data_IF_919501454536
#
_entry.id   IF_919501454536
#
_cell.length_a   1.000
_cell.length_b   1.000
_cell.length_c   1.000
_cell.angle_alpha   90.00
_cell.angle_beta   90.00
_cell.angle_gamma   90.00
#
_symmetry.space_group_name_H-M   'P 1'
#
loop_
_entity.id
_entity.type
_entity.pdbx_description
1 polymer ?
#
# COMPACT_ATOMS: atom_id res chain seq x y z
N UNK A 1 -20.07 -14.06 -14.16
CA UNK A 1 -19.32 -13.92 -13.36
C UNK A 1 -19.92 -12.85 -12.44
N UNK A 2 -19.66 -12.82 -11.01
CA UNK A 2 -19.90 -11.73 -9.72
C UNK A 2 -18.63 -11.29 -10.00
N UNK A 3 -18.90 -9.30 -9.86
CA UNK A 3 -17.87 -8.71 -10.12
C UNK A 3 -17.08 -8.77 -8.78
N UNK A 4 -15.37 -8.91 -9.38
CA UNK A 4 -14.69 -8.73 -7.97
C UNK A 4 -14.58 -7.54 -7.27
N UNK A 5 -14.95 -7.20 -6.35
CA UNK A 5 -14.86 -5.82 -5.10
C UNK A 5 -13.12 -5.82 -5.12
N UNK A 6 -12.71 -4.62 -4.74
CA UNK A 6 -11.42 -4.57 -5.09
C UNK A 6 -10.84 -3.51 -3.98
N UNK A 7 -9.90 -4.11 -2.93
CA UNK A 7 -9.84 -3.27 -1.39
C UNK A 7 -7.91 -2.89 -2.07
N UNK A 8 -8.25 -1.65 -1.72
CA UNK A 8 -6.65 -0.63 -2.19
C UNK A 8 -6.05 -0.96 -0.68
N UNK A 9 -4.99 -0.81 -0.05
CA UNK A 9 -4.60 -0.85 1.10
C UNK A 9 -3.24 0.36 0.63
N UNK A 10 -3.49 1.54 1.47
CA UNK A 10 -2.26 2.65 1.39
C UNK A 10 -2.12 2.86 2.86
N UNK A 11 -0.85 3.21 3.30
CA UNK A 11 -0.74 4.19 4.54
C UNK A 11 1.04 4.14 4.83
N UNK A 12 1.43 5.02 5.69
CA UNK A 12 2.68 5.13 6.00
C UNK A 12 4.08 4.16 6.58
N UNK A 13 4.94 4.22 6.04
CA UNK A 13 5.71 3.07 6.58
C UNK A 13 5.72 3.05 8.32
N UNK A 14 5.68 1.50 8.19
CA UNK A 14 5.29 0.76 9.49
C UNK A 14 4.03 1.09 10.11
N UNK A 15 3.03 1.94 9.96
CA UNK A 15 1.83 2.20 10.22
C UNK A 15 1.03 0.67 10.59
N UNK A 16 1.73 -0.84 10.64
CA UNK A 16 0.45 -1.44 10.51
C UNK A 16 -0.36 -2.30 9.77
N UNK A 17 0.27 -1.83 8.37
CA UNK A 17 -0.86 -2.28 7.16
C UNK A 17 -1.02 -3.52 6.89
N UNK A 18 0.12 -4.58 7.00
CA UNK A 18 0.28 -5.86 7.12
C UNK A 18 -0.97 -6.75 8.12
N UNK A 19 -1.25 -5.51 9.63
CA UNK A 19 -2.20 -6.83 10.11
C UNK A 19 -3.18 -6.45 9.74
N UNK A 20 -4.21 -4.92 9.54
CA UNK A 20 -4.80 -4.92 8.79
C UNK A 20 -5.29 -5.65 7.32
N UNK A 21 -4.37 -5.98 6.51
CA UNK A 21 -4.03 -6.55 5.20
C UNK A 21 -4.39 -8.80 5.90
N UNK A 22 -4.01 -8.52 7.40
CA UNK A 22 -4.14 -10.16 7.56
C UNK A 22 -5.25 -9.83 7.82
N UNK A 23 -6.14 -9.66 8.88
CA UNK A 23 -7.61 -9.80 9.11
C UNK A 23 -8.61 -9.17 7.87
N UNK A 24 -8.38 -8.64 7.46
CA UNK A 24 -9.03 -9.08 5.98
C UNK A 24 -9.06 -9.89 5.45
N UNK A 25 -7.72 -10.51 5.07
CA UNK A 25 -7.52 -12.11 4.64
C UNK A 25 -8.08 -13.08 5.45
N UNK A 26 -8.59 -12.92 6.92
CA UNK A 26 -8.98 -13.94 7.89
C UNK A 26 -10.48 -14.23 7.28
N UNK A 27 -10.80 -12.84 6.99
CA UNK A 27 -12.91 -12.30 7.06
C UNK A 27 -13.29 -12.42 5.68
N UNK A 28 -12.55 -12.10 4.81
CA UNK A 28 -12.67 -12.36 3.29
C UNK A 28 -12.12 -13.28 2.28
N UNK A 29 -13.04 -14.25 1.48
CA UNK A 29 -12.35 -15.16 0.06
C UNK A 29 -11.93 -14.10 -0.78
N UNK A 30 -10.75 -14.15 -0.36
CA UNK A 30 -9.78 -12.97 -1.25
C UNK A 30 -8.63 -13.58 -2.32
N UNK A 31 -7.91 -12.83 -3.12
CA UNK A 31 -6.79 -13.06 -3.54
C UNK A 31 -5.78 -11.61 -3.14
N UNK A 32 -4.57 -11.71 -2.94
CA UNK A 32 -4.08 -10.34 -2.77
C UNK A 32 -2.80 -10.19 -3.79
N UNK A 33 -2.16 -9.22 -4.30
CA UNK A 33 -1.29 -8.76 -4.66
C UNK A 33 -0.96 -7.47 -4.44
N UNK A 34 0.69 -7.06 -4.54
CA UNK A 34 1.54 -5.82 -3.97
C UNK A 34 2.16 -4.87 -5.18
N UNK A 35 1.69 -3.94 -5.33
CA UNK A 35 2.47 -3.44 -6.43
C UNK A 35 3.79 -3.28 -6.18
N UNK A 36 4.48 -3.50 -5.04
CA UNK A 36 5.87 -3.81 -5.52
C UNK A 36 6.56 -5.57 -5.94
N UNK A 37 5.43 -6.14 -5.93
CA UNK A 37 6.06 -7.28 -6.45
C UNK A 37 6.30 -7.42 -7.86
N UNK A 38 5.52 -6.30 -8.65
CA UNK A 38 5.90 -5.78 -10.26
C UNK A 38 7.50 -5.27 -10.00
N UNK A 39 7.63 -4.10 -9.01
CA UNK A 39 8.99 -4.02 -9.20
C UNK A 39 9.93 -4.90 -8.85
N UNK A 40 10.45 -5.42 -7.74
CA UNK A 40 10.69 -6.93 -7.78
C UNK A 40 10.67 -7.45 -8.57
N UNK A 41 10.17 -8.06 -9.60
CA UNK A 41 9.92 -8.70 -11.06
C UNK A 41 11.21 -7.95 -12.04
N UNK A 42 10.98 -6.25 -11.86
CA UNK A 42 11.66 -5.88 -12.88
C UNK A 42 13.06 -5.72 -12.45
N UNK A 43 13.23 -5.16 -11.33
CA UNK A 43 14.94 -5.72 -10.57
C UNK A 43 15.38 -6.69 -10.82
N UNK A 44 14.66 -7.99 -10.54
CA UNK A 44 15.14 -8.48 -10.82
C UNK A 44 15.82 -9.49 -12.22
N UNK A 45 15.13 -9.09 -12.90
CA UNK A 45 15.49 -8.88 -14.52
C UNK A 45 16.60 -8.13 -14.57
N UNK A 46 16.91 -6.93 -14.26
CA UNK A 46 18.12 -6.04 -14.49
C UNK A 46 19.01 -6.49 -13.40
N UNK A 47 19.24 -7.57 -12.17
CA UNK A 47 20.01 -7.97 -12.01
C UNK A 47 20.67 -6.71 -10.58
N UNK A 48 19.26 -6.38 -10.25
CA UNK A 48 19.52 -4.93 -9.75
C UNK A 48 19.77 -5.21 -7.90
N UNK A 49 20.31 -4.61 -6.96
CA UNK A 49 19.97 -4.39 -5.63
C UNK A 49 18.57 -4.22 -5.17
N UNK A 50 18.22 -5.14 -4.41
CA UNK A 50 17.14 -5.35 -3.20
C UNK A 50 17.37 -4.06 -2.00
N UNK A 51 17.28 -2.63 -2.31
CA UNK A 51 17.11 -2.11 -1.39
C UNK A 51 15.80 -0.95 -1.15
N UNK A 52 15.59 -0.40 -0.11
CA UNK A 52 14.35 0.29 -0.09
C UNK A 52 14.64 1.52 -1.32
N UNK A 53 15.89 1.97 -1.28
CA UNK A 53 16.01 3.28 -2.25
C UNK A 53 15.71 2.68 -3.81
N UNK A 54 16.72 1.58 -4.15
CA UNK A 54 16.73 0.67 -5.26
C UNK A 54 14.93 0.31 -5.74
N UNK A 55 13.93 -0.07 -4.80
CA UNK A 55 12.37 -0.58 -5.14
C UNK A 55 11.94 1.13 -5.18
N UNK A 56 12.44 2.35 -4.48
CA UNK A 56 11.39 3.73 -4.49
C UNK A 56 12.11 3.95 -5.68
N UNK A 57 13.62 4.21 -6.37
CA UNK A 57 13.99 4.69 -7.51
C UNK A 57 12.98 3.77 -8.87
N UNK A 58 12.95 2.55 -9.44
CA UNK A 58 12.39 1.59 -10.14
C UNK A 58 11.24 2.07 -9.86
N UNK A 59 10.46 2.09 -8.57
CA UNK A 59 8.95 2.37 -8.70
C UNK A 59 8.48 3.74 -9.69
N UNK A 60 9.35 4.61 -9.54
CA UNK A 60 9.24 6.01 -9.76
C UNK A 60 9.72 6.08 -11.34
N UNK A 61 10.42 5.73 -11.73
CA UNK A 61 10.82 5.27 -13.22
C UNK A 61 9.73 4.33 -13.86
N UNK A 62 9.63 3.47 -13.28
CA UNK A 62 7.91 2.89 -14.18
C UNK A 62 6.75 3.68 -14.19
N UNK A 63 6.62 4.64 -13.52
CA UNK A 63 5.89 5.34 -12.81
C UNK A 63 6.21 7.11 -14.15
N UNK A 64 7.37 6.78 -13.98
CA UNK A 64 7.42 8.18 -15.05
C UNK A 64 7.16 7.77 -16.84
N UNK A 65 7.75 6.65 -17.07
CA UNK A 65 7.52 5.83 -18.32
C UNK A 65 6.89 5.72 -18.65
N UNK A 66 6.05 4.72 -17.92
CA UNK A 66 4.67 4.23 -18.59
C UNK A 66 3.42 4.60 -17.47
N UNK A 67 3.07 6.19 -16.96
CA UNK A 67 2.31 6.63 -16.43
C UNK A 67 2.03 6.31 -14.78
N UNK A 68 1.84 7.38 -13.96
CA UNK A 68 1.46 6.93 -12.51
C UNK A 68 0.81 5.83 -12.05
N UNK A 69 0.17 5.74 -13.11
CA UNK A 69 -1.02 3.79 -12.51
C UNK A 69 -0.35 2.66 -12.73
N UNK A 70 0.59 2.77 -13.79
CA UNK A 70 1.32 1.39 -13.90
C UNK A 70 1.19 0.07 -13.21
N UNK A 71 1.41 0.23 -11.97
CA UNK A 71 2.06 -0.40 -11.02
C UNK A 71 0.56 -1.11 -10.96
N UNK A 72 -0.32 -0.68 -10.71
CA UNK A 72 -1.78 -1.26 -10.31
C UNK A 72 -2.25 -1.59 -11.34
N UNK A 73 -2.09 -1.49 -12.86
CA UNK A 73 -2.56 -2.13 -13.83
C UNK A 73 -1.75 -3.16 -14.05
N UNK A 74 -0.13 -3.25 -13.71
CA UNK A 74 0.38 -4.60 -14.34
C UNK A 74 0.13 -5.66 -13.27
N UNK A 75 -0.31 -5.09 -11.81
CA UNK A 75 -0.50 -6.31 -10.85
C UNK A 75 -1.60 -6.90 -11.02
N UNK A 76 -2.83 -6.32 -11.81
CA UNK A 76 -4.26 -6.53 -11.40
C UNK A 76 -4.27 -7.17 -12.88
N UNK A 77 -3.46 -7.09 -13.99
CA UNK A 77 -3.84 -7.23 -15.36
C UNK A 77 -4.38 -9.07 -15.25
N UNK A 78 -3.43 -9.83 -14.56
CA UNK A 78 -3.45 -11.12 -14.71
C UNK A 78 -4.03 -12.33 -13.36
N UNK A 79 -4.76 -11.37 -12.97
CA UNK A 79 -4.99 -12.10 -11.62
C UNK A 79 -6.49 -12.56 -12.32
N UNK A 80 -6.58 -13.81 -11.41
CA UNK A 80 -7.70 -14.63 -11.20
C UNK A 80 -9.00 -13.99 -10.84
N UNK A 81 -10.01 -14.55 -11.74
CA UNK A 81 -11.44 -13.96 -11.16
C UNK A 81 -12.48 -14.64 -10.29
N UNK A 82 -11.72 -15.64 -10.10
CA UNK A 82 -12.74 -16.82 -9.27
C UNK A 82 -13.12 -16.73 -7.80
N UNK A 83 -12.29 -15.55 -7.35
CA UNK A 83 -12.88 -15.21 -5.97
C UNK A 83 -13.06 -13.78 -5.94
N UNK A 84 -14.19 -13.23 -4.97
CA UNK A 84 -15.50 -12.48 -4.48
C UNK A 84 -14.24 -10.54 -4.19
N UNK A 85 -13.29 -11.24 -3.78
CA UNK A 85 -12.12 -9.99 -3.43
C UNK A 85 -11.02 -10.12 -3.82
N UNK A 86 -10.60 -9.22 -3.91
CA UNK A 86 -9.02 -8.51 -4.36
C UNK A 86 -8.15 -7.49 -3.29
N UNK A 87 -7.48 -8.19 -2.56
CA UNK A 87 -6.62 -7.07 -1.55
C UNK A 87 -5.69 -6.34 -2.95
N UNK A 88 -5.31 -5.47 -2.95
CA UNK A 88 -4.15 -4.39 -3.81
C UNK A 88 -3.48 -3.93 -2.57
N UNK A 89 -1.90 -4.07 -2.33
CA UNK A 89 -1.35 -3.64 -1.05
C UNK A 89 -0.34 -3.05 -1.82
N UNK A 90 -0.22 -1.62 -1.26
CA UNK A 90 0.68 -1.06 -1.31
C UNK A 90 0.55 -0.11 -2.19
N UNK A 91 -0.70 0.42 -2.46
CA UNK A 91 -0.85 2.12 -3.15
C UNK A 91 0.10 2.75 -2.83
N UNK A 92 0.75 4.22 -3.20
CA UNK A 92 1.97 4.65 -3.19
C UNK A 92 1.50 6.34 -3.84
N UNK A 93 0.66 6.32 -5.05
CA UNK A 93 0.66 7.30 -6.11
C UNK A 93 -0.89 7.08 -5.57
N UNK A 94 -1.43 8.34 -5.73
CA UNK A 94 -2.51 8.48 -6.58
C UNK A 94 -3.34 8.03 -7.91
N UNK A 95 -2.25 8.61 -9.20
CA UNK A 95 -2.74 7.64 -9.94
C UNK A 95 -3.23 6.01 -9.84
N UNK A 96 -2.40 5.32 -9.15
CA UNK A 96 -2.74 4.08 -9.10
C UNK A 96 -4.19 3.82 -8.21
N UNK A 97 -4.47 4.51 -6.93
CA UNK A 97 -6.06 4.21 -6.87
C UNK A 97 -6.90 5.12 -7.47
N UNK A 98 -6.55 5.99 -8.34
CA UNK A 98 -7.94 6.26 -9.07
C UNK A 98 -7.61 5.72 -10.77
N UNK A 99 -6.65 5.09 -10.78
CA UNK A 99 -7.00 3.86 -11.83
C UNK A 99 -8.02 2.61 -11.64
N UNK A 100 -7.66 2.60 -10.57
CA UNK A 100 -8.24 0.93 -9.61
C UNK A 100 -10.07 1.20 -9.59
N UNK A 101 -10.38 3.00 -9.42
CA UNK A 101 -11.51 3.37 -8.62
C UNK A 101 -12.19 3.53 -10.44
N UNK A 102 -11.58 3.56 -11.56
CA UNK A 102 -12.27 3.35 -12.92
C UNK A 102 -12.57 2.28 -13.54
N UNK A 103 -11.66 1.71 -13.44
CA UNK A 103 -11.68 0.23 -13.69
C UNK A 103 -12.80 -0.65 -13.12
N UNK A 104 -12.68 -0.24 -11.99
CA UNK A 104 -13.71 -1.46 -10.73
C UNK A 104 -14.53 -0.59 -10.48
N UNK A 105 -15.41 0.12 -11.63
CA UNK A 105 -16.57 1.42 -10.76
C UNK A 105 -17.49 0.50 -9.94
N UNK A 106 -17.75 1.30 -8.98
CA UNK A 106 -18.75 0.85 -7.55
C UNK A 106 -18.23 0.00 -6.87
N UNK A 107 -17.16 -1.01 -7.42
CA UNK A 107 -16.49 -2.06 -6.89
C UNK A 107 -15.27 -1.77 -6.45
N UNK A 108 -15.10 -0.74 -6.25
CA UNK A 108 -13.42 -0.24 -5.34
C UNK A 108 -13.67 0.42 -4.00
N UNK A 109 -12.48 0.45 -2.92
CA UNK A 109 -12.82 0.79 -1.91
C UNK A 109 -10.81 0.78 -1.12
N UNK A 110 -10.62 2.10 -0.67
CA UNK A 110 -9.39 2.53 -0.54
C UNK A 110 -9.70 2.80 0.80
N UNK A 111 -8.62 1.64 1.54
CA UNK A 111 -8.50 1.76 3.09
C UNK A 111 -7.13 2.32 3.28
N UNK A 112 -6.84 3.12 3.77
CA UNK A 112 -5.69 3.81 4.77
C UNK A 112 -5.66 3.75 5.84
N UNK A 113 -3.78 3.40 6.10
CA UNK A 113 -3.53 3.19 7.61
C UNK A 113 -2.44 3.99 8.00
N UNK A 114 -2.79 4.62 8.90
CA UNK A 114 -1.67 5.59 9.74
C UNK A 114 -1.22 5.44 11.08
N UNK A 115 -0.39 6.06 11.54
CA UNK A 115 -0.28 6.17 13.23
C UNK A 115 1.05 7.25 13.17
N UNK A 116 0.71 7.18 14.32
CA UNK A 116 2.15 8.80 15.11
C UNK A 116 3.48 8.37 14.65
N UNK A 117 4.14 9.33 13.72
CA UNK A 117 5.68 9.38 13.42
C UNK A 117 6.26 8.22 14.68
N UNK A 118 6.56 8.98 15.92
CA UNK A 118 7.10 8.06 16.77
C UNK A 118 6.99 6.63 17.14
N UNK A 119 5.60 6.19 16.88
CA UNK A 119 5.02 4.87 17.22
C UNK A 119 5.38 4.10 16.00
N UNK A 120 5.71 5.11 14.62
CA UNK A 120 6.01 4.05 13.43
C UNK A 120 7.55 3.49 13.54
N UNK A 121 8.08 5.00 14.48
CA UNK A 121 9.48 4.64 14.21
C UNK A 121 10.27 3.48 15.43
N UNK A 122 9.82 3.35 16.24
CA UNK A 122 9.94 2.41 17.48
C UNK A 122 8.79 0.74 16.11
N UNK A 123 7.92 0.89 16.04
CA UNK A 123 7.75 -0.61 15.28
C UNK A 123 8.76 -0.88 13.88
N UNK A 124 9.03 0.43 13.29
CA UNK A 124 10.13 -0.34 12.57
C UNK A 124 11.79 -0.48 13.11
N UNK A 125 12.11 -0.49 14.23
CA UNK A 125 12.94 -0.38 15.35
C UNK A 125 13.17 -2.07 15.42
N UNK A 126 11.87 -2.13 16.11
CA UNK A 126 11.79 -3.63 16.47
C UNK A 126 11.45 -4.40 15.50
N UNK A 127 10.98 -4.43 14.19
CA UNK A 127 10.78 -5.45 12.92
C UNK A 127 12.29 -5.37 12.65
N UNK A 128 13.02 -4.74 12.84
CA UNK A 128 14.67 -5.12 12.53
C UNK A 128 15.13 -5.62 10.93
N UNK A 129 14.31 -5.39 10.14
CA UNK A 129 14.75 -5.54 8.58
C UNK A 129 15.81 -5.08 8.13
N UNK A 130 16.58 -5.49 7.64
CA UNK A 130 18.47 -4.74 6.79
C UNK A 130 17.59 -3.56 6.38
N UNK A 131 16.80 -3.13 5.84
CA UNK A 131 16.50 -2.21 5.05
C UNK A 131 15.55 -1.13 5.90
N UNK A 132 15.65 -1.40 7.21
CA UNK A 132 14.78 -0.06 7.70
C UNK A 132 15.83 1.15 8.74
N UNK A 133 15.71 1.86 8.35
CA UNK A 133 16.35 3.11 9.06
C UNK A 133 17.36 2.64 10.39
N UNK A 134 18.05 2.99 11.13
CA UNK A 134 18.63 2.87 12.22
C UNK A 134 18.57 4.03 13.13
N UNK A 135 18.40 5.20 12.82
CA UNK A 135 17.85 6.46 13.45
C UNK A 135 16.53 7.26 13.09
N UNK A 136 16.31 8.06 14.10
CA UNK A 136 14.54 9.06 13.90
C UNK A 136 14.81 10.00 12.77
N UNK A 137 16.19 10.18 12.45
CA UNK A 137 16.83 11.17 11.62
C UNK A 137 16.27 10.53 9.91
N UNK A 138 17.16 9.08 10.22
CA UNK A 138 16.95 8.46 9.05
C UNK A 138 15.32 7.99 8.36
N UNK A 139 14.74 7.75 9.70
CA UNK A 139 13.48 6.85 9.14
C UNK A 139 12.22 8.70 9.07
N UNK A 140 12.39 9.40 9.90
CA UNK A 140 11.93 10.76 9.34
C UNK A 140 12.37 11.19 7.90
N UNK A 141 13.20 11.33 7.34
CA UNK A 141 13.93 11.54 6.17
C UNK A 141 13.10 10.55 5.09
N UNK A 142 13.25 9.40 5.63
CA UNK A 142 12.44 8.58 4.33
C UNK A 142 11.23 8.07 4.13
N UNK A 143 10.68 8.43 5.42
CA UNK A 143 8.92 9.15 5.63
C UNK A 143 8.64 9.77 5.09
N UNK A 144 9.09 11.17 4.93
CA UNK A 144 9.17 12.18 4.36
C UNK A 144 8.54 12.05 2.89
N UNK A 145 9.95 11.32 2.06
CA UNK A 145 9.61 11.16 0.81
C UNK A 145 9.02 10.09 0.34
N UNK A 146 8.65 8.95 1.62
CA UNK A 146 7.02 8.81 1.37
C UNK A 146 5.86 8.78 1.27
N UNK A 147 5.68 9.82 1.81
CA UNK A 147 4.42 11.21 2.08
C UNK A 147 4.29 11.82 0.81
N UNK A 148 5.30 11.91 0.20
CA UNK A 148 5.71 12.93 -0.73
C UNK A 148 6.63 14.14 -0.78
N UNK A 149 6.89 14.52 0.12
CA UNK A 149 7.65 15.80 0.48
C UNK A 149 8.78 15.93 -0.75
N UNK A 150 8.17 17.23 -1.61
CA UNK A 150 9.63 17.13 -2.50
C UNK A 150 9.55 15.93 -3.47
N UNK A 151 8.47 14.91 -3.84
CA UNK A 151 8.49 14.48 -4.71
C UNK A 151 7.44 14.44 -6.05
N UNK A 152 8.23 14.25 -7.48
CA UNK A 152 7.54 14.66 -8.76
C UNK A 152 6.10 14.40 -8.43
N UNK A 153 5.42 14.33 -9.68
CA UNK A 153 4.14 14.03 -9.58
C UNK A 153 3.68 12.22 -9.35
N UNK A 154 4.94 11.79 -10.41
CA UNK A 154 5.32 10.24 -10.34
C UNK A 154 5.67 9.16 -9.05
N UNK A 155 6.53 10.05 -8.51
CA UNK A 155 6.94 9.91 -7.00
C UNK A 155 5.94 9.13 -6.03
N UNK A 156 6.58 8.93 -4.92
CA UNK A 156 5.20 8.03 -3.73
C UNK A 156 4.70 9.38 -3.09
N UNK A 157 3.41 9.25 -2.96
CA UNK A 157 2.33 10.51 -2.74
C UNK A 157 1.45 9.89 -1.54
N UNK A 158 2.15 9.07 -0.69
CA UNK A 158 1.28 8.46 0.45
C UNK A 158 0.18 9.48 0.86
N UNK A 159 0.57 10.40 1.72
CA UNK A 159 -0.12 11.27 2.21
C UNK A 159 -1.17 11.91 1.22
N UNK A 160 -1.15 11.55 0.20
CA UNK A 160 -2.03 11.86 -0.63
C UNK A 160 -3.49 11.10 -0.95
N UNK A 161 -2.64 9.72 -1.16
CA UNK A 161 -2.98 8.78 -0.91
C UNK A 161 -4.23 8.40 0.30
N UNK A 162 -3.65 8.73 1.49
CA UNK A 162 -4.38 8.65 2.79
C UNK A 162 -5.31 9.70 2.56
N UNK A 163 -5.63 10.75 2.28
CA UNK A 163 -6.65 11.86 1.87
C UNK A 163 -7.59 11.76 0.98
N UNK A 164 -7.83 10.23 -0.25
CA UNK A 164 -8.43 9.80 -1.11
C UNK A 164 -9.08 8.54 -0.30
N UNK A 165 -8.41 8.02 0.63
CA UNK A 165 -9.05 7.09 1.13
C UNK A 165 -10.21 7.26 1.57
N UNK A 166 -11.58 6.45 1.40
CA UNK A 166 -13.00 6.06 1.75
C UNK A 166 -12.63 5.74 3.12
N UNK A 167 -11.77 4.96 4.08
CA UNK A 167 -11.59 4.72 5.98
C UNK A 167 -10.72 4.57 6.18
N UNK A 168 -10.16 5.55 6.94
CA UNK A 168 -9.05 5.70 7.81
C UNK A 168 -8.50 4.95 8.32
N UNK A 169 -7.66 3.97 9.32
CA UNK A 169 -7.61 3.12 10.51
C UNK A 169 -6.30 3.60 11.32
N UNK A 170 -6.51 4.33 12.05
CA UNK A 170 -5.67 4.93 13.07
C UNK A 170 -5.40 3.92 13.90
N UNK A 171 -4.01 3.11 14.07
CA UNK A 171 -3.23 2.35 14.64
C UNK A 171 -2.51 2.67 15.81
N UNK A 172 -2.88 2.16 17.14
CA UNK A 172 -2.35 3.24 18.46
C UNK A 172 -1.28 2.11 18.90
N UNK A 173 -1.24 0.88 18.58
CA UNK A 173 -0.11 -0.57 18.83
C UNK A 173 -1.29 -2.09 19.69
N UNK A 174 -2.51 -1.35 19.89
CA UNK A 174 -3.09 -2.55 20.49
C UNK A 174 -3.83 -3.04 19.13
N UNK A 175 -3.83 -4.41 19.57
CA UNK A 175 -4.15 -5.34 17.86
C UNK A 175 -5.51 -5.25 17.91
N UNK A 176 -6.65 -5.55 19.17
CA UNK A 176 -7.96 -5.51 19.22
C UNK A 176 -8.59 -4.51 19.35
N UNK A 177 -7.69 -3.35 18.94
CA UNK A 177 -8.58 -2.27 18.72
C UNK A 177 -8.35 -2.46 17.26
N UNK A 178 -7.38 -2.36 16.45
CA UNK A 178 -7.15 -2.41 14.82
C UNK A 178 -8.02 -3.68 14.22
N UNK A 179 -8.97 -4.82 14.92
CA UNK A 179 -9.22 -5.75 14.58
C UNK A 179 -10.99 -5.04 14.80
N UNK A 180 -11.35 -4.66 15.99
CA UNK A 180 -12.51 -3.89 15.97
C UNK A 180 -13.11 -3.12 14.70
N UNK A 181 -11.79 -2.01 14.58
CA UNK A 181 -11.96 -1.02 13.48
C UNK A 181 -12.33 -1.52 12.00
N UNK A 182 -10.87 -2.81 11.88
CA UNK A 182 -11.71 -3.18 10.35
C UNK A 182 -13.23 -3.81 10.47
N UNK A 183 -13.28 -4.61 11.62
CA UNK A 183 -14.86 -5.33 11.97
C UNK A 183 -15.81 -4.31 11.49
N UNK A 184 -16.13 -2.66 12.16
CA UNK A 184 -16.76 -1.84 11.52
C UNK A 184 -16.89 -1.41 10.02
N UNK A 185 -15.61 -1.73 9.57
CA UNK A 185 -15.48 -1.10 7.94
C UNK A 185 -16.16 -2.82 7.00
N UNK A 186 -15.93 -4.03 7.62
CA UNK A 186 -16.17 -5.08 6.81
C UNK A 186 -17.68 -4.86 6.32
N UNK A 187 -18.60 -4.74 6.66
CA UNK A 187 -20.09 -4.59 6.31
C UNK A 187 -20.25 -3.44 5.38
N UNK A 188 -19.21 -2.38 5.45
CA UNK A 188 -19.53 -1.09 4.32
C UNK A 188 -18.54 -1.57 3.00
N UNK A 189 -17.75 -2.84 3.25
CA UNK A 189 -16.83 -3.16 2.23
C UNK A 189 -17.83 -4.27 1.33
N UNK A 190 -18.55 -5.16 1.98
CA UNK A 190 -19.38 -6.43 1.45
C UNK A 190 -20.43 -6.17 0.99
#
# INVERSE_FOLDING_TARGET
MMPVKVIGLTGTIAAGKDLVKQILMQNLNCYQVTLSGAIFGQLEKNKGTFTRKTMQEMGNELRQKYGGHVLAKVSTEFMSRDRPYLIVDGIRNPAEAEWLKQNYKGNFVLIGVDAPQNARFERSMKRGKPTDPKTFEEFAAQDNADQGANEPPHGQQVRKCLQMADFVIETDGDIAKVAEKVAEILPKIQ
#
